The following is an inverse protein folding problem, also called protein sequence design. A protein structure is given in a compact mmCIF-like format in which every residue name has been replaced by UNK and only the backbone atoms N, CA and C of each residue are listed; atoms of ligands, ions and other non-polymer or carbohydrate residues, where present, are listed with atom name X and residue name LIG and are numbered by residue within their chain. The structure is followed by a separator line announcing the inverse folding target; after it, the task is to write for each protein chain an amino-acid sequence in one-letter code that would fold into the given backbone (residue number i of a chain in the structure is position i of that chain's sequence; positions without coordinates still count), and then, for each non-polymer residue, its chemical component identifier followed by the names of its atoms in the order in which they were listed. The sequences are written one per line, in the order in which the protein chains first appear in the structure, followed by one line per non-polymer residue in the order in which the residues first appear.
data_IF_707211304282
#
_entry.id   IF_707211304282
#
_cell.length_a   1.000
_cell.length_b   1.000
_cell.length_c   1.000
_cell.angle_alpha   90.00
_cell.angle_beta   90.00
_cell.angle_gamma   90.00
#
_symmetry.space_group_name_H-M   'P 1'
#
loop_
_entity.id
_entity.type
_entity.pdbx_description
1 polymer ?
#
# COMPACT_ATOMS: atom_id res chain seq x y z
N UNK A 1 30.52 -43.65 -42.76
CA UNK A 1 28.95 -42.71 -43.23
C UNK A 1 28.86 -42.30 -41.81
N UNK A 2 28.91 -41.76 -41.02
CA UNK A 2 28.99 -41.36 -39.53
C UNK A 2 27.61 -40.50 -39.38
N UNK A 3 26.65 -40.82 -39.03
CA UNK A 3 25.14 -40.33 -38.65
C UNK A 3 25.44 -38.85 -37.21
N UNK A 4 25.79 -37.59 -37.59
CA UNK A 4 25.78 -36.70 -36.13
C UNK A 4 24.42 -36.68 -36.76
N UNK A 5 23.82 -36.48 -35.80
CA UNK A 5 21.95 -35.99 -35.00
C UNK A 5 22.50 -35.18 -34.37
N UNK A 6 22.80 -33.78 -34.77
CA UNK A 6 22.55 -32.59 -33.68
C UNK A 6 21.46 -32.04 -33.31
N UNK A 7 21.03 -32.46 -31.88
CA UNK A 7 20.02 -32.26 -31.25
C UNK A 7 19.91 -30.68 -31.15
N UNK A 8 18.71 -30.31 -31.59
CA UNK A 8 17.94 -28.62 -31.52
C UNK A 8 18.17 -28.45 -30.22
N UNK A 9 18.47 -27.15 -29.55
CA UNK A 9 18.43 -26.93 -28.12
C UNK A 9 17.21 -25.92 -28.28
N UNK A 10 16.25 -27.02 -27.45
CA UNK A 10 14.49 -25.58 -26.99
C UNK A 10 14.47 -24.27 -26.66
N UNK A 11 14.01 -23.28 -27.14
CA UNK A 11 14.36 -21.84 -26.69
C UNK A 11 13.35 -21.94 -25.30
N UNK A 12 14.82 -21.27 -24.51
CA UNK A 12 14.28 -21.20 -23.14
C UNK A 12 13.77 -19.62 -23.36
N UNK A 13 12.57 -19.86 -23.88
CA UNK A 13 11.79 -18.45 -23.94
C UNK A 13 11.72 -18.03 -22.03
N UNK A 14 13.08 -17.13 -21.65
CA UNK A 14 12.71 -16.88 -20.33
C UNK A 14 11.34 -16.60 -19.90
N UNK A 15 10.68 -17.07 -18.90
CA UNK A 15 9.19 -16.24 -18.75
C UNK A 15 10.09 -15.40 -17.56
N UNK A 16 10.21 -14.11 -18.11
CA UNK A 16 10.17 -12.87 -17.10
C UNK A 16 8.68 -12.91 -16.36
N UNK A 17 9.10 -13.86 -15.31
CA UNK A 17 8.03 -13.61 -14.07
C UNK A 17 8.20 -11.96 -13.62
N UNK A 18 7.97 -10.72 -14.33
CA UNK A 18 8.08 -9.57 -13.67
C UNK A 18 6.65 -10.14 -12.32
N UNK A 19 7.26 -10.74 -10.90
CA UNK A 19 6.34 -10.89 -9.92
C UNK A 19 5.66 -9.54 -10.13
N UNK A 20 4.62 -9.06 -10.41
CA UNK A 20 3.63 -7.66 -10.30
C UNK A 20 3.47 -7.79 -8.96
N UNK A 21 3.91 -6.54 -8.06
CA UNK A 21 3.70 -6.73 -6.97
C UNK A 21 2.27 -6.43 -6.55
N UNK A 22 1.44 -7.35 -6.18
CA UNK A 22 -0.12 -7.33 -6.14
C UNK A 22 -0.14 -6.05 -4.81
N UNK A 23 -1.09 -5.58 -5.11
CA UNK A 23 -1.48 -4.51 -4.08
C UNK A 23 -2.40 -5.26 -3.41
N UNK A 24 -1.93 -4.96 -1.71
CA UNK A 24 -2.81 -5.85 -0.68
C UNK A 24 -3.39 -4.90 -0.03
N UNK A 25 -5.39 -5.13 -0.03
CA UNK A 25 -5.77 -3.80 0.66
C UNK A 25 -6.04 -3.93 2.02
N UNK A 26 -6.08 -3.36 2.99
CA UNK A 26 -6.35 -2.87 4.29
C UNK A 26 -7.67 -2.37 4.74
N UNK A 27 -8.09 -1.45 4.21
CA UNK A 27 -9.16 -0.77 4.07
C UNK A 27 -9.26 0.29 2.66
N UNK A 28 -10.82 0.61 2.60
CA UNK A 28 -11.28 1.19 1.79
C UNK A 28 -12.47 2.34 2.39
N UNK A 29 -12.41 3.64 2.50
CA UNK A 29 -13.34 4.22 2.72
C UNK A 29 -13.71 5.79 1.83
N UNK A 30 -15.06 5.21 1.44
CA UNK A 30 -15.57 5.96 0.48
C UNK A 30 -16.13 6.90 1.02
N UNK A 31 -16.39 8.56 0.00
CA UNK A 31 -16.98 9.67 0.71
C UNK A 31 -16.94 10.47 -0.61
N UNK A 32 -18.49 10.81 -1.01
CA UNK A 32 -18.77 11.49 -2.05
C UNK A 32 -18.22 10.71 -3.70
N UNK A 33 -17.35 11.50 -4.45
CA UNK A 33 -16.56 11.02 -5.25
C UNK A 33 -14.86 10.95 -4.97
N UNK A 34 -14.94 10.89 -3.88
CA UNK A 34 -13.31 10.19 -3.16
C UNK A 34 -13.34 9.51 -2.29
N UNK A 35 -12.24 8.28 -2.60
CA UNK A 35 -11.83 7.30 -1.83
C UNK A 35 -10.64 7.31 -0.92
N UNK A 36 -11.31 7.25 0.20
CA UNK A 36 -9.50 6.88 0.74
C UNK A 36 -8.94 5.41 0.63
N UNK A 37 -7.77 4.89 0.22
CA UNK A 37 -7.46 3.79 0.04
C UNK A 37 -6.08 3.47 0.91
N UNK A 38 -5.73 2.33 1.26
CA UNK A 38 -5.26 1.71 2.53
C UNK A 38 -4.79 0.34 1.85
N UNK A 39 -3.55 -0.12 1.46
CA UNK A 39 -2.83 -0.79 1.01
C UNK A 39 -1.64 -0.91 1.31
N UNK A 40 -0.62 -2.19 0.82
CA UNK A 40 1.10 -2.61 1.13
C UNK A 40 0.88 -3.52 -0.15
N UNK A 41 2.63 -3.34 -0.79
CA UNK A 41 1.89 -3.67 -1.40
C UNK A 41 2.97 -5.44 -0.77
N UNK A 42 2.39 -6.94 -1.51
CA UNK A 42 2.90 -7.71 -1.75
C UNK A 42 4.43 -8.10 -2.10
N UNK A 43 5.08 -8.06 -1.20
CA UNK A 43 6.58 -8.93 -1.49
C UNK A 43 6.99 -9.98 -0.94
N UNK A 44 7.79 -11.20 -1.77
CA UNK A 44 8.28 -11.97 -1.15
C UNK A 44 9.17 -12.10 0.04
N UNK A 45 9.77 -10.67 0.23
CA UNK A 45 10.88 -10.46 0.79
C UNK A 45 11.39 -9.63 1.89
N UNK A 46 10.12 -8.70 2.06
CA UNK A 46 10.29 -7.75 2.58
C UNK A 46 8.76 -6.63 3.66
N UNK A 47 9.22 -6.58 4.51
CA UNK A 47 8.13 -5.62 5.46
C UNK A 47 7.81 -4.22 4.21
N UNK A 48 6.84 -4.24 3.02
CA UNK A 48 6.84 -2.96 2.86
C UNK A 48 6.09 -1.98 2.99
N UNK A 49 5.99 -0.91 2.76
CA UNK A 49 5.66 0.08 3.84
C UNK A 49 4.08 0.53 3.45
N UNK A 50 3.24 1.00 4.56
CA UNK A 50 1.56 1.19 4.15
C UNK A 50 1.62 2.41 3.50
N UNK A 51 0.99 2.61 1.97
CA UNK A 51 0.09 3.60 1.40
C UNK A 51 -1.07 3.99 1.97
N UNK A 52 -1.55 5.29 2.03
CA UNK A 52 -2.75 5.80 2.02
C UNK A 52 -2.87 6.78 1.19
N UNK A 53 -4.02 6.70 0.62
CA UNK A 53 -4.30 7.71 -0.95
C UNK A 53 -5.51 7.81 -0.69
N UNK A 54 -5.43 9.46 -1.30
CA UNK A 54 -6.94 9.60 -1.29
C UNK A 54 -6.91 9.64 -3.71
N UNK A 55 -7.86 9.06 -3.63
CA UNK A 55 -8.64 8.76 -5.03
C UNK A 55 -9.42 9.93 -5.26
N UNK A 56 -9.61 10.55 -6.25
CA UNK A 56 -10.60 11.36 -6.86
C UNK A 56 -11.16 11.09 -7.81
N UNK A 57 -12.27 9.89 -7.53
CA UNK A 57 -12.85 9.48 -9.43
C UNK A 57 -13.48 10.38 -10.56
N UNK A 58 -14.13 12.01 -9.57
CA UNK A 58 -14.67 13.05 -10.98
C UNK A 58 -13.27 13.09 -11.88
N UNK A 59 -11.85 13.34 -10.91
CA UNK A 59 -11.09 14.04 -11.84
C UNK A 59 -10.12 13.33 -12.50
N UNK A 60 -9.84 11.72 -11.95
CA UNK A 60 -9.00 10.61 -12.24
C UNK A 60 -7.74 10.57 -11.70
N UNK A 61 -7.90 11.35 -10.32
CA UNK A 61 -6.70 11.64 -9.55
C UNK A 61 -6.26 10.94 -8.38
N UNK A 62 -4.94 10.45 -7.47
CA UNK A 62 -4.79 9.68 -6.73
C UNK A 62 -3.64 10.66 -6.45
N UNK A 63 -3.83 10.98 -4.95
CA UNK A 63 -2.52 11.93 -4.53
C UNK A 63 -2.26 11.13 -2.77
N UNK A 64 -1.22 10.95 -2.84
CA UNK A 64 -0.53 9.82 -1.27
C UNK A 64 -0.93 11.00 -0.38
N UNK A 65 -1.33 10.77 0.73
CA UNK A 65 -1.79 11.23 2.27
C UNK A 65 -0.24 10.79 2.96
N UNK A 66 0.00 9.53 2.71
CA UNK A 66 1.27 9.10 3.84
C UNK A 66 1.70 7.72 2.86
N UNK A 67 2.98 7.34 3.51
CA UNK A 67 4.16 6.30 2.90
C UNK A 67 4.40 6.06 4.19
N UNK A 68 4.21 4.99 4.94
CA UNK A 68 4.82 4.75 6.34
C UNK A 68 4.68 2.98 6.75
N UNK A 69 5.42 3.09 7.60
CA UNK A 69 5.47 1.57 8.12
C UNK A 69 4.44 1.19 9.46
N UNK A 70 4.56 2.59 10.42
CA UNK A 70 3.98 2.18 11.51
C UNK A 70 2.46 2.92 11.72
N UNK A 71 1.73 2.60 10.54
CA UNK A 71 0.00 2.81 10.36
C UNK A 71 -0.47 1.92 11.42
N UNK A 72 -1.36 2.44 12.55
CA UNK A 72 -1.84 1.39 13.09
C UNK A 72 -3.75 1.48 12.50
N UNK A 73 -4.20 2.64 11.86
CA UNK A 73 -5.66 2.66 11.62
C UNK A 73 -5.70 4.16 10.68
N UNK A 74 -6.75 4.10 10.04
CA UNK A 74 -6.76 5.35 9.85
C UNK A 74 -8.69 5.39 9.26
N UNK A 75 -8.81 6.45 9.85
CA UNK A 75 -10.43 6.85 9.90
C UNK A 75 -10.78 8.26 9.64
N UNK A 76 -12.08 8.40 8.86
CA UNK A 76 -12.94 9.72 8.43
C UNK A 76 -14.23 9.93 9.37
N UNK A 77 -14.12 10.91 10.10
CA UNK A 77 -15.04 11.88 10.08
C UNK A 77 -15.51 13.29 9.96
N UNK A 78 -16.56 12.95 8.84
CA UNK A 78 -17.22 14.39 8.60
C UNK A 78 -15.64 14.30 7.28
N UNK A 79 -14.97 15.87 7.54
CA UNK A 79 -13.83 15.93 6.65
C UNK A 79 -12.34 15.92 7.18
N UNK A 80 -12.79 14.96 8.23
CA UNK A 80 -11.63 14.75 8.88
C UNK A 80 -11.27 13.55 9.08
N UNK A 81 -9.53 13.14 8.19
CA UNK A 81 -8.91 12.40 7.80
C UNK A 81 -8.46 11.76 9.51
N UNK A 82 -8.55 10.80 10.08
CA UNK A 82 -7.37 10.69 11.18
C UNK A 82 -6.37 9.31 10.89
N UNK A 83 -5.03 9.65 11.32
CA UNK A 83 -4.19 8.96 10.94
C UNK A 83 -3.38 8.11 12.06
N UNK A 84 -3.83 7.30 12.39
CA UNK A 84 -3.46 6.37 14.03
C UNK A 84 -2.17 5.86 13.80
N UNK A 85 -0.68 6.27 14.54
CA UNK A 85 0.44 5.69 14.46
C UNK A 85 0.84 5.75 15.78
N UNK A 86 1.85 3.88 15.56
CA UNK A 86 2.39 3.54 16.52
C UNK A 86 3.34 4.43 16.50
N UNK A 87 3.38 4.99 17.53
CA UNK A 87 4.32 6.37 18.25
C UNK A 87 4.62 7.56 16.67
N UNK A 88 5.78 8.13 16.91
CA UNK A 88 5.47 9.19 15.56
C UNK A 88 5.73 8.42 14.79
N UNK A 89 5.13 9.12 12.86
CA UNK A 89 5.05 8.73 11.97
C UNK A 89 6.43 8.66 11.31
N UNK A 90 6.88 7.53 10.66
CA UNK A 90 8.13 6.91 10.10
C UNK A 90 8.13 6.20 8.89
N UNK A 91 8.86 6.17 7.99
CA UNK A 91 9.12 5.11 7.10
C UNK A 91 10.58 4.19 7.47
N UNK A 92 10.46 3.12 7.25
CA UNK A 92 11.36 2.28 8.38
C UNK A 92 11.81 3.14 9.39
N UNK A 93 13.10 3.63 9.67
CA UNK A 93 13.82 4.28 10.79
C UNK A 93 13.93 5.99 10.72
N UNK A 94 13.42 6.15 9.69
CA UNK A 94 13.33 7.80 9.30
C UNK A 94 11.75 8.70 9.72
N UNK A 95 11.92 9.70 10.63
CA UNK A 95 10.50 10.24 10.98
C UNK A 95 10.23 11.14 9.32
N UNK A 96 8.93 10.70 9.64
CA UNK A 96 8.04 11.33 8.53
C UNK A 96 7.50 12.85 8.65
N UNK A 97 7.16 14.05 8.03
CA UNK A 97 6.71 14.72 8.34
C UNK A 97 4.96 14.85 7.10
N UNK A 98 3.70 14.41 7.84
CA UNK A 98 2.95 14.80 7.27
C UNK A 98 1.81 15.55 7.27
N UNK A 99 1.55 16.22 5.51
CA UNK A 99 0.45 16.97 5.55
C UNK A 99 -0.67 17.05 5.91
N UNK A 100 -1.08 18.66 7.00
CA UNK A 100 -2.10 18.68 7.39
C UNK A 100 -3.21 18.82 7.02
N UNK A 101 -3.49 19.24 5.81
CA UNK A 101 -4.73 18.94 5.29
C UNK A 101 -4.20 18.26 3.53
N UNK A 102 -5.52 18.05 2.73
CA UNK A 102 -5.25 17.88 1.76
C UNK A 102 -6.90 17.40 0.93
N UNK A 103 -6.98 18.33 -0.18
CA UNK A 103 -7.82 19.00 -0.95
C UNK A 103 -9.41 19.23 0.31
N UNK A 104 -10.42 18.97 0.43
CA UNK A 104 -11.24 19.58 1.42
C UNK A 104 -11.20 18.52 3.00
N UNK A 105 -10.07 17.89 2.65
CA UNK A 105 -10.06 17.15 4.01
C UNK A 105 -8.99 17.65 4.85
N UNK A 106 -9.05 17.59 6.70
CA UNK A 106 -8.15 18.03 7.16
C UNK A 106 -7.72 16.66 7.96
N UNK A 107 -6.22 16.92 8.03
CA UNK A 107 -5.44 15.42 8.56
C UNK A 107 -5.26 15.21 9.89
N UNK A 108 -5.40 15.04 10.28
CA UNK A 108 -5.06 14.86 11.79
C UNK A 108 -4.37 13.48 12.25
N UNK A 109 -3.30 13.86 12.92
CA UNK A 109 -2.29 12.22 13.32
C UNK A 109 -2.33 12.10 15.07
N UNK A 110 -2.83 11.24 15.22
CA UNK A 110 -2.80 10.68 16.38
C UNK A 110 -1.91 9.66 16.79
N UNK A 111 -0.58 10.03 17.45
CA UNK A 111 0.84 8.87 17.90
C UNK A 111 0.88 8.56 18.79
N UNK A 112 -0.80 8.15 20.18
CA UNK A 112 -0.67 7.62 21.61
C UNK A 112 -0.46 6.04 21.54
N UNK A 113 -0.70 5.25 19.98
CA UNK A 113 -0.67 3.98 20.17
C UNK A 113 0.70 3.00 20.13
N UNK A 114 0.08 2.30 21.23
CA UNK A 114 1.42 1.76 21.94
C UNK A 114 1.43 0.41 20.93
N UNK A 115 2.73 0.05 20.16
CA UNK A 115 2.74 -1.12 19.17
C UNK A 115 2.85 -2.53 20.65
N UNK A 116 1.53 -3.51 20.26
CA UNK A 116 1.84 -4.54 21.14
C UNK A 116 3.16 -5.21 20.90
N UNK A 117 3.97 -5.26 20.09
CA UNK A 117 5.08 -5.89 19.64
C UNK A 117 4.62 -7.01 18.42
N UNK A 118 5.01 -7.67 17.97
CA UNK A 118 4.98 -9.12 16.90
C UNK A 118 3.44 -8.93 16.80
N UNK A 119 2.31 -8.09 16.02
CA UNK A 119 1.18 -8.04 15.83
C UNK A 119 0.60 -9.30 14.98
N UNK A 120 -0.21 -9.78 15.15
CA UNK A 120 -1.49 -10.95 14.28
C UNK A 120 -0.90 -10.37 12.85
N UNK A 121 -1.29 -11.44 12.22
CA UNK A 121 -0.76 -11.13 10.07
C UNK A 121 -2.36 -9.88 10.34
N UNK A 122 -1.95 -8.86 10.08
CA UNK A 122 -2.66 -7.74 9.60
C UNK A 122 -3.88 -8.46 8.46
N UNK A 123 -5.31 -8.48 8.54
CA UNK A 123 -6.22 -8.82 7.81
C UNK A 123 -6.16 -8.01 6.49
N UNK A 124 -6.01 -8.93 4.90
CA UNK A 124 -5.55 -7.96 4.08
C UNK A 124 -6.34 -8.66 2.69
N UNK A 125 -6.93 -8.01 2.06
CA UNK A 125 -7.79 -8.56 0.31
C UNK A 125 -7.15 -8.24 -0.56
N UNK A 126 -7.45 -8.69 -1.88
CA UNK A 126 -7.19 -8.58 -3.30
C UNK A 126 -8.42 -7.47 -3.86
N UNK A 127 -7.89 -6.53 -4.24
CA UNK A 127 -9.57 -6.06 -4.52
C UNK A 127 -9.28 -7.15 -5.86
N UNK A 128 -10.71 -7.28 -6.39
CA UNK A 128 -11.13 -7.80 -7.68
C UNK A 128 -11.59 -6.55 -8.76
N UNK A 129 -10.66 -7.09 -9.97
CA UNK A 129 -11.07 -5.76 -11.06
C UNK A 129 -12.76 -6.31 -11.30
N UNK A 130 -13.10 -5.21 -11.46
CA UNK A 130 -14.85 -5.29 -12.28
C UNK A 130 -14.34 -5.09 -13.69
#
# INVERSE_FOLDING_TARGET
MRKFLIFIPIIALGCVNTLQEDRLYLKEIKVKNKVIEWFYYSNVASTSADYILLYDSKNDRSDTIVNSTNIKDVRLTNDTITLYFYGKPKIYDTSIIIKKKMDEFKIIIDTNAISPGPGPSRKSYLKKDL
#
